data_IF_017650868395
#
_entry.id   IF_017650868395
#
_cell.length_a   1.000
_cell.length_b   1.000
_cell.length_c   1.000
_cell.angle_alpha   90.00
_cell.angle_beta   90.00
_cell.angle_gamma   90.00
#
_symmetry.space_group_name_H-M   'P 1'
#
loop_
_entity.id
_entity.type
_entity.pdbx_description
1 polymer ?
#
# COMPACT_ATOMS: atom_id res chain seq x y z
N UNK A 1 -30.43 -7.88 13.12
CA UNK A 1 -29.92 -6.89 12.33
C UNK A 1 -28.58 -6.99 13.15
N UNK A 2 -27.55 -7.14 12.31
CA UNK A 2 -26.33 -6.83 12.61
C UNK A 2 -25.80 -5.58 12.81
N UNK A 3 -24.52 -4.85 14.07
CA UNK A 3 -24.65 -3.81 13.98
C UNK A 3 -23.29 -3.58 12.31
N UNK A 4 -23.61 -2.31 11.90
CA UNK A 4 -22.44 -2.29 11.13
C UNK A 4 -21.73 -2.22 10.66
N UNK A 5 -20.63 -1.41 11.67
CA UNK A 5 -19.52 -1.45 12.32
C UNK A 5 -18.52 -3.35 12.70
N UNK A 6 -19.51 -4.39 13.27
CA UNK A 6 -19.12 -5.26 13.62
C UNK A 6 -19.11 -5.99 12.12
N UNK A 7 -19.76 -6.04 10.90
CA UNK A 7 -20.02 -6.42 9.88
C UNK A 7 -18.91 -5.84 9.20
N UNK A 8 -18.37 -4.61 9.70
CA UNK A 8 -17.02 -3.62 8.70
C UNK A 8 -16.25 -4.54 8.83
N UNK A 9 -15.62 -4.87 10.25
CA UNK A 9 -14.70 -5.28 11.25
C UNK A 9 -14.65 -6.90 10.51
N UNK A 10 -15.75 -7.54 10.77
CA UNK A 10 -15.45 -9.28 10.31
C UNK A 10 -14.72 -9.26 8.80
N UNK A 11 -15.64 -8.23 8.10
CA UNK A 11 -15.14 -8.32 6.54
C UNK A 11 -13.71 -8.35 6.23
N UNK A 12 -13.29 -7.23 7.28
CA UNK A 12 -11.85 -6.90 7.10
C UNK A 12 -11.01 -7.70 7.98
N UNK A 13 -11.22 -9.01 8.56
CA UNK A 13 -10.56 -9.65 9.32
C UNK A 13 -10.91 -11.49 8.12
N UNK A 14 -12.11 -11.16 7.47
CA UNK A 14 -11.71 -12.69 6.28
C UNK A 14 -11.13 -11.70 5.32
N UNK A 15 -9.93 -13.33 5.39
CA UNK A 15 -8.51 -13.37 4.32
C UNK A 15 -9.02 -13.63 2.97
N UNK A 16 -10.44 -14.16 2.90
CA UNK A 16 -10.86 -14.61 1.59
C UNK A 16 -11.46 -13.21 1.03
N UNK A 17 -11.98 -11.93 1.94
CA UNK A 17 -12.67 -10.79 1.69
C UNK A 17 -11.40 -9.81 0.50
N UNK A 18 -12.22 -9.15 -0.37
CA UNK A 18 -11.44 -8.54 -1.48
C UNK A 18 -10.94 -7.38 -0.81
N UNK A 19 -9.34 -6.54 -0.69
CA UNK A 19 -9.70 -5.28 -0.41
C UNK A 19 -10.16 -3.97 -0.76
N UNK A 20 -10.70 -4.48 -2.10
CA UNK A 20 -11.63 -3.61 -3.09
C UNK A 20 -12.91 -3.33 -2.09
N UNK A 21 -13.58 -4.58 -2.20
CA UNK A 21 -14.88 -4.73 -1.40
C UNK A 21 -15.17 -3.67 -0.10
N UNK A 22 -13.41 -4.33 1.10
CA UNK A 22 -13.44 -3.68 2.17
C UNK A 22 -13.11 -2.06 1.82
N UNK A 23 -12.52 -1.57 0.80
CA UNK A 23 -12.35 -0.28 0.58
C UNK A 23 -13.73 0.77 0.22
N UNK A 24 -14.21 -0.11 -0.64
CA UNK A 24 -15.76 0.80 -0.70
C UNK A 24 -16.71 0.51 0.43
N UNK A 25 -17.10 -0.15 0.87
CA UNK A 25 -17.40 -0.39 2.23
C UNK A 25 -16.78 0.70 3.35
N UNK A 26 -16.22 0.63 3.74
CA UNK A 26 -15.29 1.17 4.57
C UNK A 26 -15.62 2.89 4.26
N UNK A 27 -15.12 2.94 2.92
CA UNK A 27 -15.61 4.51 2.44
C UNK A 27 -16.78 5.23 2.64
N UNK A 28 -17.80 4.18 2.27
CA UNK A 28 -19.77 4.45 2.62
C UNK A 28 -19.46 4.46 4.21
N UNK A 29 -19.59 3.82 4.88
CA UNK A 29 -19.26 4.44 6.51
C UNK A 29 -18.55 5.56 7.15
N UNK A 30 -17.89 5.39 6.74
CA UNK A 30 -16.77 6.83 6.46
C UNK A 30 -17.35 8.22 6.22
N UNK A 31 -18.15 8.10 4.75
CA UNK A 31 -18.85 9.29 4.56
C UNK A 31 -20.40 9.28 5.29
N UNK A 32 -20.60 8.18 5.92
CA UNK A 32 -22.20 8.60 6.78
C UNK A 32 -21.67 9.16 7.93
N UNK A 33 -20.70 8.83 8.48
CA UNK A 33 -19.81 9.22 10.06
C UNK A 33 -19.26 10.78 10.05
N UNK A 34 -19.00 11.54 8.55
CA UNK A 34 -18.62 12.15 7.94
C UNK A 34 -17.57 12.71 8.44
N UNK A 35 -16.52 11.14 8.86
CA UNK A 35 -14.94 11.31 9.20
C UNK A 35 -14.44 11.87 8.15
N UNK A 36 -14.04 13.42 7.95
CA UNK A 36 -13.34 13.38 6.53
C UNK A 36 -11.93 13.33 6.41
N UNK A 37 -11.10 13.04 7.24
CA UNK A 37 -9.32 12.42 7.09
C UNK A 37 -9.54 10.99 6.62
N UNK A 38 -10.85 10.20 6.97
CA UNK A 38 -10.77 8.37 6.77
C UNK A 38 -11.35 8.80 5.31
N UNK A 39 -12.08 9.02 5.28
CA UNK A 39 -13.07 9.61 3.72
C UNK A 39 -11.79 9.54 2.56
N UNK A 40 -10.79 11.01 2.70
CA UNK A 40 -9.86 11.90 2.02
C UNK A 40 -8.98 10.31 2.06
N UNK A 41 -8.28 9.90 2.86
CA UNK A 41 -7.71 8.86 2.88
C UNK A 41 -7.86 7.51 2.08
N UNK A 42 -9.01 7.26 2.18
CA UNK A 42 -9.94 5.84 1.47
C UNK A 42 -9.80 6.67 -0.02
N UNK A 43 -10.08 7.59 -0.30
CA UNK A 43 -10.30 8.05 -1.86
C UNK A 43 -9.13 7.96 -2.24
N UNK A 44 -7.86 8.62 -1.73
CA UNK A 44 -6.70 8.48 -2.33
C UNK A 44 -6.09 6.70 -2.38
N UNK A 45 -6.51 5.88 -1.66
CA UNK A 45 -6.26 4.30 -2.12
C UNK A 45 -7.33 4.44 -3.09
N UNK A 46 -8.25 4.21 -3.20
CA UNK A 46 -8.75 4.47 -4.63
C UNK A 46 -9.04 4.67 -5.79
N UNK A 47 -8.59 5.87 -5.60
CA UNK A 47 -8.25 6.89 -6.71
C UNK A 47 -6.94 6.30 -7.36
N UNK A 48 -5.75 6.60 -6.64
CA UNK A 48 -4.19 6.45 -6.47
C UNK A 48 -3.65 7.80 -6.01
N UNK A 49 -2.86 7.83 -5.85
CA UNK A 49 -2.10 9.34 -5.71
C UNK A 49 -1.34 10.03 -6.91
N UNK A 50 -1.50 11.24 -6.96
CA UNK A 50 -0.89 11.90 -7.81
C UNK A 50 1.11 12.49 -7.91
N UNK A 51 1.05 12.78 -8.96
CA UNK A 51 2.73 12.61 -8.97
C UNK A 51 3.64 13.85 -7.45
N UNK A 52 2.59 14.92 -7.04
CA UNK A 52 3.20 15.88 -6.59
C UNK A 52 2.25 15.57 -4.68
N UNK A 53 1.42 14.56 -4.85
CA UNK A 53 1.19 14.42 -3.37
C UNK A 53 1.94 13.38 -2.61
N UNK A 54 2.08 13.57 -1.57
CA UNK A 54 2.95 12.53 -0.54
C UNK A 54 1.96 11.06 -0.33
N UNK A 55 2.77 10.43 -0.50
CA UNK A 55 2.06 8.85 -0.27
C UNK A 55 2.66 8.42 1.24
N UNK A 56 1.97 7.93 1.59
CA UNK A 56 1.95 7.10 3.06
C UNK A 56 3.47 6.48 3.28
N UNK A 57 3.76 6.16 4.55
CA UNK A 57 5.16 5.40 4.66
C UNK A 57 4.93 3.98 4.08
N UNK A 58 3.66 3.04 4.18
CA UNK A 58 3.53 1.69 3.84
C UNK A 58 3.80 1.49 2.18
N UNK A 59 3.44 2.84 1.46
CA UNK A 59 3.66 3.03 0.07
C UNK A 59 4.99 3.37 -0.59
N UNK A 60 5.78 3.67 0.46
CA UNK A 60 7.34 3.10 0.13
C UNK A 60 8.34 1.76 0.16
N UNK A 61 8.57 1.46 -0.68
CA UNK A 61 8.98 0.49 -0.89
C UNK A 61 10.96 0.84 -0.80
N UNK A 62 10.77 0.35 0.28
CA UNK A 62 12.57 1.37 0.40
C UNK A 62 13.60 -0.28 0.04
N UNK A 63 13.01 -1.13 0.18
CA UNK A 63 14.00 -2.35 -0.37
C UNK A 63 13.71 -2.83 -1.87
N UNK A 64 13.96 -2.03 -2.79
CA UNK A 64 13.90 -1.55 -4.08
C UNK A 64 15.35 -1.79 -4.88
N UNK A 65 15.58 -2.63 -5.51
CA UNK A 65 16.87 -3.04 -6.02
C UNK A 65 17.39 -2.18 -7.79
N UNK A 66 18.34 -1.26 -7.80
CA UNK A 66 18.53 -0.68 -8.78
C UNK A 66 18.94 -1.94 -9.47
N UNK A 67 18.26 -1.69 -11.18
CA UNK A 67 18.76 -2.42 -12.01
C UNK A 67 19.80 -1.57 -13.15
N UNK A 68 20.49 -2.33 -13.99
CA UNK A 68 20.84 -1.52 -15.02
C UNK A 68 20.73 -2.42 -16.36
N UNK A 69 20.39 -1.40 -17.03
CA UNK A 69 20.44 -2.34 -18.39
C UNK A 69 22.18 -2.20 -19.28
N UNK A 70 22.06 -3.84 -19.44
CA UNK A 70 23.06 -4.16 -20.37
C UNK A 70 23.08 -4.49 -21.79
N UNK A 71 23.78 -3.78 -23.05
CA UNK A 71 23.10 -4.31 -24.20
C UNK A 71 23.97 -6.02 -24.11
N UNK A 72 23.03 -6.76 -24.59
CA UNK A 72 23.32 -8.25 -24.95
C UNK A 72 22.84 -8.83 -23.70
N UNK A 73 23.04 -8.39 -22.58
CA UNK A 73 22.29 -9.31 -21.18
C UNK A 73 21.00 -9.26 -20.65
N UNK A 74 21.03 -7.78 -20.97
CA UNK A 74 19.20 -7.68 -20.70
C UNK A 74 19.46 -6.80 -19.39
N UNK A 75 18.18 -6.54 -18.28
CA UNK A 75 18.52 -5.95 -17.52
C UNK A 75 19.07 -6.83 -16.26
N UNK A 76 20.51 -5.88 -15.42
CA UNK A 76 21.17 -6.72 -14.43
C UNK A 76 20.95 -5.99 -13.27
N UNK A 77 21.44 -6.69 -12.01
CA UNK A 77 21.78 -5.45 -10.97
C UNK A 77 22.89 -4.79 -11.00
N UNK A 78 22.09 -3.46 -11.22
CA UNK A 78 22.99 -2.23 -10.95
C UNK A 78 24.67 -2.67 -10.10
N UNK A 79 25.93 -2.45 -11.08
CA UNK A 79 26.82 -2.59 -10.30
C UNK A 79 27.71 -1.41 -9.10
N UNK A 80 26.83 -1.12 -8.23
CA UNK A 80 26.75 0.07 -7.64
C UNK A 80 26.80 -0.70 -5.89
N UNK A 81 27.45 0.22 -5.13
CA UNK A 81 27.16 0.31 -3.42
C UNK A 81 26.08 0.94 -3.32
N UNK A 82 25.21 -0.03 -2.49
CA UNK A 82 23.72 -0.23 -2.49
C UNK A 82 23.51 0.84 -1.11
N UNK A 83 24.64 1.37 -0.37
CA UNK A 83 24.70 2.31 0.41
C UNK A 83 24.89 3.62 0.45
N UNK A 84 25.52 3.59 -0.96
CA UNK A 84 25.19 4.83 -1.27
C UNK A 84 24.35 5.60 -2.01
N UNK A 85 22.94 5.06 -2.48
CA UNK A 85 22.39 4.81 -3.04
C UNK A 85 20.86 4.61 -2.14
N UNK A 86 21.13 4.23 -0.93
CA UNK A 86 19.44 3.74 -0.21
C UNK A 86 19.08 4.94 0.26
N UNK A 87 18.50 5.40 -0.03
CA UNK A 87 17.39 6.93 0.01
C UNK A 87 17.18 6.90 -1.56
N UNK A 88 17.87 7.07 -2.40
CA UNK A 88 17.04 7.38 -3.92
C UNK A 88 16.40 5.85 -4.53
N UNK A 89 16.63 4.52 -3.85
CA UNK A 89 15.63 3.87 -4.42
C UNK A 89 14.56 3.56 -3.81
N UNK A 90 14.06 4.53 -2.89
CA UNK A 90 13.01 4.04 -2.23
C UNK A 90 11.83 4.56 -3.52
N UNK A 91 11.24 3.54 -3.71
CA UNK A 91 9.69 3.45 -5.23
C UNK A 91 8.87 4.02 -4.10
N UNK A 92 7.97 4.88 -4.79
CA UNK A 92 6.62 5.80 -3.79
C UNK A 92 5.77 4.62 -4.98
N UNK A 93 5.12 4.03 -4.21
CA UNK A 93 3.73 3.11 -4.97
C UNK A 93 2.77 4.06 -5.15
N UNK A 94 2.56 5.04 -6.09
CA UNK A 94 1.50 5.38 -5.79
C UNK A 94 -0.05 5.17 -6.97
N UNK A 95 -0.09 3.65 -7.27
CA UNK A 95 -1.43 3.18 -8.33
C UNK A 95 -2.46 2.80 -7.33
N UNK A 96 -3.43 3.02 -7.77
CA UNK A 96 -4.69 2.47 -6.69
C UNK A 96 -5.06 1.24 -6.39
N UNK A 97 -5.58 1.08 -5.40
CA UNK A 97 -5.65 -0.27 -4.74
C UNK A 97 -6.34 -1.41 -5.98
N UNK A 98 -7.66 -0.63 -6.62
CA UNK A 98 -8.46 -1.99 -7.42
C UNK A 98 -7.41 -2.25 -8.59
N UNK A 99 -6.38 -1.70 -8.88
CA UNK A 99 -5.24 -1.82 -9.91
C UNK A 99 -4.19 -2.89 -8.82
N UNK A 100 -4.18 -2.39 -8.18
CA UNK A 100 -3.13 -3.67 -6.78
C UNK A 100 -4.09 -4.96 -7.14
N UNK A 101 -5.34 -4.90 -6.72
CA UNK A 101 -6.54 -6.40 -6.46
C UNK A 101 -6.21 -6.53 -7.65
N UNK A 102 -6.68 -6.44 -9.16
CA UNK A 102 -6.42 -7.12 -10.20
C UNK A 102 -5.37 -7.57 -10.89
N UNK A 103 -4.21 -6.99 -10.38
CA UNK A 103 -2.82 -7.39 -10.61
C UNK A 103 -2.15 -8.14 -9.49
N UNK A 104 -2.50 -8.46 -8.70
CA UNK A 104 -2.00 -9.17 -7.29
C UNK A 104 -1.39 -10.37 -7.36
N UNK A 105 -2.09 -11.30 -8.45
CA UNK A 105 -1.22 -12.79 -8.37
C UNK A 105 -0.16 -13.02 -9.75
N UNK A 106 -0.17 -11.44 -10.31
CA UNK A 106 0.40 -11.44 -11.59
C UNK A 106 2.16 -11.06 -10.84
N UNK A 107 1.70 -10.11 -10.16
CA UNK A 107 2.99 -9.32 -9.11
C UNK A 107 3.71 -9.97 -8.66
N UNK A 108 2.54 -11.27 -7.23
CA UNK A 108 3.03 -12.12 -6.94
C UNK A 108 3.70 -13.21 -7.63
N UNK A 109 3.25 -14.01 -8.78
CA UNK A 109 4.01 -15.03 -9.59
C UNK A 109 4.94 -14.51 -9.87
N UNK A 110 5.15 -13.03 -10.62
CA UNK A 110 6.52 -12.16 -11.02
C UNK A 110 7.63 -12.06 -9.59
N UNK A 111 7.13 -12.11 -8.58
CA UNK A 111 8.09 -11.81 -7.81
C UNK A 111 8.17 -10.33 -7.53
N UNK A 112 7.16 -9.68 -8.24
CA UNK A 112 7.67 -7.76 -8.07
C UNK A 112 7.38 -7.43 -9.31
N UNK A 113 7.76 -6.07 -9.57
CA UNK A 113 7.48 -5.65 -11.08
C UNK A 113 8.74 -4.46 -10.70
N UNK A 114 9.07 -4.13 -12.12
CA UNK A 114 10.23 -3.48 -12.34
C UNK A 114 9.68 -2.38 -12.92
N UNK A 115 9.51 -1.23 -12.30
CA UNK A 115 9.61 0.29 -12.65
C UNK A 115 10.93 0.92 -13.71
N UNK A 116 10.76 1.00 -14.86
CA UNK A 116 11.92 1.82 -15.54
C UNK A 116 11.60 3.55 -14.80
N UNK A 117 12.67 4.20 -15.00
CA UNK A 117 13.42 5.09 -14.09
C UNK A 117 13.40 6.60 -15.44
N UNK A 118 12.76 7.60 -15.22
CA UNK A 118 12.66 8.48 -16.23
C UNK A 118 12.85 9.75 -15.47
N UNK A 119 13.46 10.61 -16.25
CA UNK A 119 13.35 12.28 -15.91
C UNK A 119 14.47 12.62 -14.51
N UNK A 120 14.33 13.37 -13.31
CA UNK A 120 15.51 13.72 -12.49
C UNK A 120 15.79 12.74 -11.78
N UNK A 121 14.57 11.54 -11.55
CA UNK A 121 15.42 10.52 -10.59
C UNK A 121 16.51 9.75 -11.37
N UNK A 122 16.45 9.42 -12.80
CA UNK A 122 17.04 8.67 -13.78
C UNK A 122 18.18 9.71 -13.67
N UNK A 123 18.40 10.88 -13.47
CA UNK A 123 19.22 11.40 -14.01
C UNK A 123 19.99 12.04 -12.93
N UNK A 124 19.50 11.88 -11.86
CA UNK A 124 20.38 11.90 -10.30
C UNK A 124 20.88 10.50 -10.01
N UNK A 125 20.36 9.42 -10.51
CA UNK A 125 20.60 8.07 -10.23
C UNK A 125 22.07 7.67 -11.26
N UNK A 126 21.90 8.31 -12.81
CA UNK A 126 23.30 8.25 -13.69
C UNK A 126 24.36 8.78 -12.58
N UNK A 127 24.03 10.23 -12.23
CA UNK A 127 25.12 11.23 -11.62
C UNK A 127 25.92 10.40 -10.35
N UNK A 128 25.08 10.00 -9.11
CA UNK A 128 25.62 9.39 -7.92
C UNK A 128 26.18 7.66 -8.44
N UNK A 129 25.78 7.19 -9.39
CA UNK A 129 26.05 5.77 -9.81
C UNK A 129 27.57 5.82 -10.84
N UNK A 130 27.53 7.05 -11.91
CA UNK A 130 28.13 7.54 -13.16
C UNK A 130 27.73 5.60 -13.96
N UNK A 131 26.39 5.55 -14.47
CA UNK A 131 26.15 4.27 -14.78
C UNK A 131 25.40 5.32 -16.22
N UNK A 132 25.97 5.31 -17.44
CA UNK A 132 25.33 5.93 -18.42
C UNK A 132 24.23 4.77 -19.26
N UNK A 133 23.48 4.46 -18.58
CA UNK A 133 22.35 3.31 -19.36
C UNK A 133 21.26 3.99 -18.40
N UNK A 134 19.93 2.94 -19.43
CA UNK A 134 18.78 2.63 -18.78
C UNK A 134 18.90 1.91 -17.39
N UNK A 135 18.25 2.92 -16.49
CA UNK A 135 17.91 2.58 -15.14
C UNK A 135 16.12 2.04 -14.75
N UNK A 136 16.14 1.18 -14.13
CA UNK A 136 14.88 0.52 -13.64
C UNK A 136 14.33 0.29 -12.16
N UNK A 137 13.90 0.44 -11.30
CA UNK A 137 13.81 -0.13 -9.80
C UNK A 137 13.18 -1.58 -10.13
N UNK A 138 13.82 -2.58 -9.23
CA UNK A 138 13.04 -4.07 -9.22
C UNK A 138 12.60 -3.62 -8.04
N UNK A 139 10.88 -3.73 -7.89
CA UNK A 139 9.85 -3.31 -6.46
C UNK A 139 9.40 -4.60 -5.96
N UNK A 140 10.04 -5.52 -5.18
CA UNK A 140 9.36 -6.74 -4.55
C UNK A 140 7.98 -6.37 -4.41
N UNK A 141 7.51 -8.20 -4.62
CA UNK A 141 6.06 -8.33 -4.66
C UNK A 141 5.18 -7.93 -3.16
N UNK A 142 6.42 -8.21 -2.08
CA UNK A 142 5.58 -8.05 -0.74
C UNK A 142 5.70 -6.41 -0.27
N UNK A 143 6.49 -4.96 -1.15
CA UNK A 143 5.59 -3.89 -1.49
C UNK A 143 4.30 -3.79 -1.22
N UNK A 144 3.82 -4.22 -2.65
CA UNK A 144 2.47 -4.46 -3.22
C UNK A 144 1.41 -4.68 -2.14
N UNK A 145 1.99 -6.25 -1.77
CA UNK A 145 0.97 -6.98 -0.74
C UNK A 145 0.80 -5.90 0.26
N UNK A 146 1.80 -5.80 0.75
CA UNK A 146 2.12 -4.65 2.15
C UNK A 146 0.89 -3.65 1.79
N UNK A 147 0.70 -3.05 1.05
CA UNK A 147 -0.38 -1.84 0.17
C UNK A 147 -1.82 -2.57 1.14
N UNK A 148 -2.27 -3.48 0.28
CA UNK A 148 -3.61 -4.17 0.63
C UNK A 148 -3.23 -4.51 1.96
N UNK A 149 -2.55 -5.11 2.75
CA UNK A 149 -2.96 -5.99 4.20
C UNK A 149 -2.80 -4.91 5.21
N UNK A 150 -2.28 -3.23 5.24
CA UNK A 150 -2.29 -2.43 5.79
C UNK A 150 -3.30 -1.78 5.54
N UNK A 151 -4.00 -1.38 4.41
CA UNK A 151 -5.67 -0.69 4.67
C UNK A 151 -6.83 -1.87 5.16
N UNK A 152 -6.53 -3.09 4.71
CA UNK A 152 -7.57 -4.09 5.74
C UNK A 152 -7.49 -3.91 6.99
N UNK A 153 -6.19 -3.98 7.75
CA UNK A 153 -5.89 -3.85 9.17
C UNK A 153 -6.15 -2.39 9.63
N UNK A 154 -5.89 -1.49 8.41
CA UNK A 154 -6.52 0.33 9.21
C UNK A 154 -8.00 -0.38 9.28
N UNK A 155 -8.56 -0.65 8.65
CA UNK A 155 -9.83 -0.51 8.37
C UNK A 155 -10.70 -1.84 10.02
N UNK A 156 -9.99 -2.47 9.89
CA UNK A 156 -10.42 -3.39 11.29
C UNK A 156 -10.14 -2.11 12.07
N UNK A 157 -8.92 -2.27 12.47
CA UNK A 157 -8.56 -0.96 13.76
C UNK A 157 -9.23 -0.02 13.76
N UNK A 158 -9.82 0.76 12.73
CA UNK A 158 -10.63 1.82 12.58
C UNK A 158 -12.05 1.43 13.16
N UNK A 159 -12.47 -0.07 12.75
CA UNK A 159 -13.69 -0.12 13.22
C UNK A 159 -14.01 -1.03 14.48
N UNK A 160 -12.27 -1.59 15.00
CA UNK A 160 -12.17 -2.22 16.32
C UNK A 160 -12.39 -0.12 17.55
N UNK A 161 -12.17 0.79 17.12
CA UNK A 161 -12.11 1.96 17.70
C UNK A 161 -13.29 2.53 17.71
N UNK A 162 -14.37 2.30 16.72
CA UNK A 162 -15.30 2.76 16.78
C UNK A 162 -16.82 2.07 17.87
N UNK A 163 -16.23 0.61 17.36
CA UNK A 163 -16.71 -0.70 18.02
C UNK A 163 -16.80 -0.25 19.85
N UNK A 164 -15.48 0.16 20.17
CA UNK A 164 -15.01 1.17 21.66
C UNK A 164 -15.63 1.57 22.35
N UNK A 165 -15.79 2.70 21.19
CA UNK A 165 -16.58 3.72 22.03
C UNK A 165 -17.90 3.96 21.83
N UNK A 166 -18.78 2.49 21.60
CA UNK A 166 -19.86 2.29 21.67
C UNK A 166 -20.70 2.91 19.97
N UNK A 167 -19.65 2.93 18.71
CA UNK A 167 -20.33 3.35 17.66
C UNK A 167 -20.54 2.10 17.24
N UNK A 168 -21.78 1.67 16.47
CA UNK A 168 -22.00 0.07 15.81
C UNK A 168 -22.52 0.71 14.44
N UNK A 169 -24.13 0.99 15.10
CA UNK A 169 -24.37 1.58 13.36
C UNK A 169 -25.69 0.92 13.40
N UNK A 170 -26.95 0.95 12.37
CA UNK A 170 -27.77 -0.26 12.38
C UNK A 170 -28.60 0.30 10.85
N UNK A 171 -27.85 -0.70 9.80
CA UNK A 171 -28.70 -0.72 8.75
C UNK A 171 -27.77 -0.20 7.80
N UNK A 172 -27.19 0.55 7.85
CA UNK A 172 -25.73 1.45 7.47
C UNK A 172 -26.42 2.96 7.81
N UNK A 173 -27.15 3.34 8.93
CA UNK A 173 -27.05 4.43 9.40
C UNK A 173 -26.49 4.68 10.74
N UNK A 174 -26.27 5.70 11.72
CA UNK A 174 -26.01 6.10 12.50
C UNK A 174 -26.41 7.33 12.79
N UNK A 175 -27.16 7.01 14.43
CA UNK A 175 -27.32 8.14 15.34
C UNK A 175 -26.52 9.58 15.26
N UNK A 176 -27.20 10.97 15.60
CA UNK A 176 -26.15 12.16 15.89
C UNK A 176 -25.83 11.97 16.73
N UNK A 177 -25.62 11.73 17.72
CA UNK A 177 -24.84 11.01 19.01
C UNK A 177 -23.31 10.06 18.10
N UNK A 178 -24.09 9.09 17.73
CA UNK A 178 -22.68 8.23 17.09
C UNK A 178 -21.83 9.23 16.20
N UNK A 179 -22.61 9.75 15.08
CA UNK A 179 -21.63 10.79 14.48
C UNK A 179 -20.81 11.89 15.15
N UNK A 180 -20.98 12.26 16.49
CA UNK A 180 -20.13 13.16 17.18
C UNK A 180 -19.51 12.62 17.95
N UNK A 181 -19.78 11.21 18.35
CA UNK A 181 -18.77 10.56 19.34
C UNK A 181 -17.54 9.80 18.39
N UNK A 182 -17.84 9.72 16.81
CA UNK A 182 -17.03 9.74 15.87
C UNK A 182 -15.89 10.02 15.36
N UNK A 183 -16.23 12.01 15.47
CA UNK A 183 -15.19 12.44 14.99
C UNK A 183 -13.54 12.55 15.55
N UNK A 184 -13.62 12.66 16.42
CA UNK A 184 -12.06 12.51 17.24
C UNK A 184 -11.84 11.06 16.85
N UNK A 185 -12.16 10.24 16.76
CA UNK A 185 -11.73 9.05 16.22
C UNK A 185 -11.18 9.07 14.70
N UNK A 186 -11.70 9.54 13.77
CA UNK A 186 -11.20 9.85 12.44
C UNK A 186 -10.10 10.94 12.27
N UNK A 187 -10.40 12.06 13.48
CA UNK A 187 -8.79 12.49 13.14
C UNK A 187 -7.59 11.75 13.83
N UNK A 188 -7.49 10.55 14.95
CA UNK A 188 -6.50 9.91 14.70
C UNK A 188 -6.37 8.56 13.56
N UNK A 189 -6.39 8.82 12.55
CA UNK A 189 -6.11 8.56 10.89
C UNK A 189 -4.87 8.23 11.20
N UNK A 190 -3.24 9.41 11.16
CA UNK A 190 -1.87 8.31 11.65
C UNK A 190 -1.70 7.65 12.64
N UNK A 191 -2.30 7.54 13.88
CA UNK A 191 -2.07 6.44 14.95
C UNK A 191 -2.50 5.27 14.13
N UNK A 192 -3.87 5.13 13.02
CA UNK A 192 -4.34 3.77 12.97
C UNK A 192 -3.55 3.57 11.84
N UNK A 193 -3.19 4.33 10.90
CA UNK A 193 -1.90 3.53 10.06
C UNK A 193 -0.94 3.22 10.61
N UNK A 194 -0.62 3.65 11.60
CA UNK A 194 0.72 3.12 12.38
C UNK A 194 1.04 2.07 13.17
N UNK A 195 -0.49 1.79 13.75
CA UNK A 195 -0.85 0.97 14.07
C UNK A 195 -1.28 -0.28 13.23
N UNK A 196 -1.75 -0.35 11.72
CA UNK A 196 -1.84 -1.23 10.71
C UNK A 196 -0.45 -1.65 10.40
N UNK A 197 0.50 -0.56 10.22
CA UNK A 197 1.33 -0.96 9.57
C UNK A 197 2.39 -1.74 10.58
N UNK A 198 2.30 -1.24 11.74
CA UNK A 198 2.84 -1.97 13.04
C UNK A 198 2.20 -3.85 13.07
N UNK A 199 1.06 -3.67 13.05
CA UNK A 199 0.23 -5.65 12.83
C UNK A 199 1.10 -5.89 11.46
N UNK A 200 0.78 -5.08 10.39
CA UNK A 200 1.02 -5.51 9.20
C UNK A 200 2.66 -6.33 9.17
N UNK A 201 3.54 -5.66 9.62
CA UNK A 201 4.97 -6.24 10.27
C UNK A 201 5.08 -7.61 10.61
N UNK A 202 3.88 -7.76 11.05
CA UNK A 202 3.85 -9.11 11.42
C UNK A 202 3.60 -10.51 11.15
N UNK A 203 2.99 -9.86 9.86
CA UNK A 203 1.93 -10.92 8.82
C UNK A 203 3.33 -11.58 8.29
N UNK A 204 3.52 -13.02 7.69
CA UNK A 204 4.10 -13.42 7.01
C UNK A 204 4.51 -12.97 5.75
N UNK A 205 5.78 -13.04 5.18
CA UNK A 205 5.99 -12.52 3.07
C UNK A 205 4.83 -13.42 2.71
N UNK A 206 4.34 -12.86 1.28
CA UNK A 206 4.20 -13.77 0.56
C UNK A 206 5.19 -15.00 0.15
N UNK A 207 4.23 -15.78 -0.15
CA UNK A 207 5.00 -16.97 -0.86
C UNK A 207 5.06 -17.07 -2.08
N UNK A 208 6.42 -16.48 -2.69
CA UNK A 208 7.10 -16.37 -4.36
C UNK A 208 8.34 -16.57 -4.31
N UNK A 209 8.89 -17.29 -5.66
CA UNK A 209 10.08 -17.25 -5.87
C UNK A 209 10.40 -15.80 -6.01
N UNK A 210 11.66 -15.72 -5.37
CA UNK A 210 12.83 -14.92 -5.43
C UNK A 210 12.40 -14.14 -6.99
N UNK A 211 12.54 -12.39 -7.00
CA UNK A 211 12.12 -11.55 -7.47
C UNK A 211 13.48 -11.71 -8.64
N UNK A 212 14.40 -11.48 -7.96
CA UNK A 212 15.93 -11.64 -8.20
C UNK A 212 16.28 -12.96 -9.22
N UNK A 213 15.73 -14.12 -8.66
CA UNK A 213 16.20 -15.36 -9.11
C UNK A 213 15.07 -15.85 -10.76
N UNK A 214 13.84 -15.04 -11.15
CA UNK A 214 13.58 -15.12 -11.89
C UNK A 214 13.55 -13.87 -12.64
N UNK A 215 14.22 -12.70 -12.72
CA UNK A 215 14.93 -11.73 -13.32
C UNK A 215 16.34 -12.48 -14.00
N UNK A 216 17.20 -13.18 -13.31
CA UNK A 216 18.21 -13.53 -13.62
C UNK A 216 18.53 -15.10 -13.94
N UNK A 217 16.91 -15.83 -13.71
CA UNK A 217 17.22 -17.05 -14.08
C UNK A 217 16.29 -18.09 -15.21
N UNK A 218 16.37 -16.79 -16.27
CA UNK A 218 16.00 -17.31 -18.08
C UNK A 218 17.05 -17.25 -18.45
N UNK A 219 18.40 -18.20 -18.50
CA UNK A 219 18.77 -18.46 -19.88
C UNK A 219 17.88 -19.16 -20.89
#
# INVERSE_FOLDING_TARGET
MGSTMHTLREIAEDPQASPADILEKALFQATVLRQKPIQQWLRRERDGYAADEPVPDYRRAEESTLLAWRPGAGWIQAPVDEIKIAGLTAAELRTDVLDLVRRRNRIISDGGVRQELEGALHERLQAETNLDTRLALAVPARSYVRILDTLRLAVRVWSDRLIEAGIEGHGSAFTSEEKKLAQPIGDQLEEILAEATALQAELPPPTAPGFMARLFGRT
#
